data_IF_613851671546
#
_entry.id   IF_613851671546
#
_cell.length_a   1.000
_cell.length_b   1.000
_cell.length_c   1.000
_cell.angle_alpha   90.00
_cell.angle_beta   90.00
_cell.angle_gamma   90.00
#
_symmetry.space_group_name_H-M   'P 1'
#
loop_
_entity.id
_entity.type
_entity.pdbx_description
1 polymer ?
#
# COMPACT_ATOMS: atom_id res chain seq x y z
N UNK A 1 18.65 -7.31 23.58
CA UNK A 1 18.91 -7.21 22.39
C UNK A 1 18.60 -5.49 21.89
N UNK A 2 19.38 -4.97 21.44
CA UNK A 2 19.15 -3.77 20.76
C UNK A 2 18.76 -3.78 18.97
N UNK A 3 17.47 -3.17 19.10
CA UNK A 3 16.94 -3.30 17.48
C UNK A 3 17.87 -2.71 17.09
N UNK A 4 17.76 -3.08 15.33
CA UNK A 4 18.46 -2.21 14.47
C UNK A 4 17.88 -1.20 14.23
N UNK A 5 16.83 -1.24 13.97
CA UNK A 5 16.11 -0.15 13.74
C UNK A 5 14.32 -0.30 14.00
N UNK A 6 13.71 1.16 13.71
CA UNK A 6 12.23 1.44 14.00
C UNK A 6 11.34 1.03 13.05
N UNK A 7 10.24 0.28 12.64
CA UNK A 7 9.22 0.62 12.07
C UNK A 7 8.03 1.00 12.33
N UNK A 8 7.53 2.24 11.93
CA UNK A 8 6.15 2.79 12.15
C UNK A 8 5.27 2.04 11.06
N UNK A 9 3.87 1.50 12.00
CA UNK A 9 3.04 0.97 10.98
C UNK A 9 1.86 2.26 11.23
N UNK A 10 1.15 2.86 10.08
CA UNK A 10 0.60 3.59 10.28
C UNK A 10 -1.45 2.83 10.13
N UNK A 11 -2.45 3.29 10.08
CA UNK A 11 -3.74 2.82 10.41
C UNK A 11 -3.88 1.07 10.83
N UNK A 12 -2.66 1.17 11.86
CA UNK A 12 -2.64 -0.51 12.34
C UNK A 12 -4.04 -1.11 13.16
N UNK A 13 -4.01 -2.27 12.47
CA UNK A 13 -5.00 -3.51 13.18
C UNK A 13 -4.43 -4.69 13.97
N UNK A 14 -5.01 -5.20 14.88
CA UNK A 14 -4.82 -6.19 15.69
C UNK A 14 -4.17 -7.47 14.91
N UNK A 15 -4.74 -7.30 13.91
CA UNK A 15 -4.31 -8.55 12.68
C UNK A 15 -3.23 -8.05 12.30
N UNK A 16 -3.07 -6.90 11.33
CA UNK A 16 -2.20 -6.45 10.76
C UNK A 16 -0.84 -6.84 11.87
N UNK A 17 -0.87 -6.12 13.16
CA UNK A 17 0.56 -6.33 13.86
C UNK A 17 0.49 -7.70 13.87
N UNK A 18 -0.19 -8.69 14.55
CA UNK A 18 -0.05 -9.80 15.17
C UNK A 18 0.85 -10.54 13.54
N UNK A 19 0.30 -10.70 12.30
CA UNK A 19 0.62 -11.08 11.32
C UNK A 19 2.86 -10.34 11.24
N UNK A 20 2.74 -9.12 11.25
CA UNK A 20 4.21 -8.45 10.96
C UNK A 20 5.17 -8.63 12.24
N UNK A 21 4.38 -8.84 13.44
CA UNK A 21 5.48 -8.55 14.39
C UNK A 21 6.52 -9.72 14.56
N UNK A 22 6.12 -11.40 14.76
CA UNK A 22 6.89 -12.51 14.35
C UNK A 22 8.40 -12.09 13.40
N UNK A 23 7.74 -11.45 12.02
CA UNK A 23 8.79 -10.97 11.19
C UNK A 23 10.18 -10.20 11.30
N UNK A 24 9.47 -9.09 12.00
CA UNK A 24 10.02 -7.86 12.50
C UNK A 24 10.64 -8.26 13.91
N UNK A 25 10.63 -8.82 14.64
CA UNK A 25 11.36 -9.72 15.72
C UNK A 25 12.58 -10.28 15.48
N UNK A 26 12.00 -11.00 14.75
CA UNK A 26 12.97 -12.27 13.93
C UNK A 26 14.45 -11.41 13.14
N UNK A 27 14.37 -10.16 12.45
CA UNK A 27 15.31 -9.33 12.11
C UNK A 27 15.39 -8.06 12.74
N UNK A 28 14.94 -8.40 14.35
CA UNK A 28 15.82 -6.87 15.12
C UNK A 28 14.80 -5.90 14.74
N UNK A 29 14.38 -5.66 13.95
CA UNK A 29 13.13 -4.40 14.54
C UNK A 29 12.29 -4.52 15.50
N UNK A 30 12.33 -3.15 15.90
CA UNK A 30 10.72 -2.49 16.53
C UNK A 30 9.75 -2.39 15.69
N UNK A 31 8.89 -3.00 15.38
CA UNK A 31 7.44 -3.04 15.30
C UNK A 31 6.21 -1.23 15.89
N UNK A 32 6.06 -0.35 16.00
CA UNK A 32 5.38 0.83 16.30
C UNK A 32 3.93 0.77 15.41
N UNK A 33 3.15 0.54 16.07
CA UNK A 33 1.94 0.45 15.56
C UNK A 33 1.35 1.42 15.80
N UNK A 34 0.46 2.75 15.22
CA UNK A 34 0.34 3.95 15.36
C UNK A 34 -1.20 3.83 14.43
N UNK A 35 -2.27 4.19 15.09
CA UNK A 35 -3.93 3.93 14.47
C UNK A 35 -4.41 4.97 13.67
N UNK A 36 -4.05 6.29 13.53
CA UNK A 36 -3.75 6.74 12.41
C UNK A 36 -2.39 8.27 12.27
N UNK A 37 -2.72 8.58 10.73
CA UNK A 37 -1.31 10.06 10.17
C UNK A 37 -0.93 10.87 10.94
N UNK A 38 -1.84 11.55 12.09
CA UNK A 38 -2.06 12.65 13.00
C UNK A 38 -0.67 11.60 13.95
N UNK A 39 -1.32 10.79 14.73
CA UNK A 39 -0.64 10.03 15.97
C UNK A 39 1.06 9.38 14.81
N UNK A 40 1.19 9.11 14.32
CA UNK A 40 2.06 9.11 12.97
C UNK A 40 3.10 10.04 13.10
N UNK A 41 2.70 11.47 12.25
CA UNK A 41 3.23 12.77 12.71
C UNK A 41 3.99 13.30 13.67
N UNK A 42 3.46 12.66 15.00
CA UNK A 42 3.78 13.25 16.05
C UNK A 42 4.90 12.29 16.62
N UNK A 43 4.69 11.10 16.57
CA UNK A 43 5.83 10.32 16.25
C UNK A 43 7.09 10.03 16.02
N UNK A 44 6.70 10.97 14.33
CA UNK A 44 7.66 10.94 13.32
C UNK A 44 8.80 12.31 13.80
N UNK A 45 7.78 12.90 14.36
CA UNK A 45 8.61 14.20 14.91
C UNK A 45 9.92 14.36 16.07
N UNK A 46 9.16 13.36 17.03
CA UNK A 46 10.25 13.07 17.85
C UNK A 46 10.95 11.91 17.92
N UNK A 47 10.74 11.01 17.15
CA UNK A 47 11.79 9.70 17.02
C UNK A 47 12.00 8.95 15.87
N UNK A 48 13.03 8.71 15.72
CA UNK A 48 13.68 8.14 14.26
C UNK A 48 13.44 7.08 13.99
N UNK A 49 13.04 6.85 12.88
CA UNK A 49 12.18 5.52 12.23
C UNK A 49 13.17 5.29 11.13
N UNK A 50 13.39 3.67 10.72
CA UNK A 50 14.10 3.93 9.41
C UNK A 50 13.04 3.28 7.95
N UNK A 51 11.83 3.05 8.42
CA UNK A 51 10.79 2.58 7.62
C UNK A 51 9.36 3.23 8.60
N UNK A 52 8.50 3.60 7.75
CA UNK A 52 7.03 3.35 7.58
C UNK A 52 6.31 3.02 6.64
N UNK A 53 5.28 2.18 7.35
CA UNK A 53 4.43 1.37 6.43
C UNK A 53 2.84 1.83 7.00
N UNK A 54 2.46 1.98 5.57
CA UNK A 54 0.66 2.80 5.62
C UNK A 54 -0.19 1.63 5.32
N UNK A 55 -0.95 1.12 6.05
CA UNK A 55 -2.16 0.50 5.46
C UNK A 55 -2.99 1.35 4.91
N UNK A 56 -3.56 1.51 3.51
CA UNK A 56 -4.10 2.11 2.71
C UNK A 56 -5.32 1.64 2.75
N UNK A 57 -6.17 0.69 3.62
CA UNK A 57 -7.43 -0.15 3.62
C UNK A 57 -7.88 0.72 4.94
N UNK A 58 -7.21 0.98 5.73
CA UNK A 58 -7.35 1.72 7.26
C UNK A 58 -7.17 3.66 6.73
N UNK A 59 -6.04 3.70 6.20
CA UNK A 59 -5.99 5.52 5.71
C UNK A 59 -6.82 6.29 4.81
N UNK A 60 -7.74 6.80 5.09
CA UNK A 60 -8.53 7.64 3.99
C UNK A 60 -7.26 8.79 3.02
N UNK A 61 -7.42 8.58 2.01
CA UNK A 61 -7.08 9.06 1.09
C UNK A 61 -6.02 10.17 1.15
N UNK A 62 -7.11 11.20 1.97
CA UNK A 62 -6.88 12.92 2.06
C UNK A 62 -5.46 12.35 3.07
N UNK A 63 -5.40 11.55 3.85
CA UNK A 63 -4.42 11.42 5.13
C UNK A 63 -2.84 11.05 4.53
N UNK A 64 -3.23 10.11 3.51
CA UNK A 64 -2.26 9.63 2.90
C UNK A 64 -1.24 10.61 2.51
N UNK A 65 -1.96 11.68 1.44
CA UNK A 65 -1.24 12.60 0.93
C UNK A 65 -0.16 13.63 1.83
N UNK A 66 -0.61 13.79 2.94
CA UNK A 66 -0.01 14.61 4.47
C UNK A 66 1.23 13.47 4.43
N UNK A 67 1.27 12.07 4.56
CA UNK A 67 2.25 11.53 5.01
C UNK A 67 3.27 11.37 4.19
N UNK A 68 2.46 11.19 2.85
CA UNK A 68 3.61 11.58 1.26
C UNK A 68 4.35 12.62 1.57
N UNK A 69 3.72 14.29 1.90
CA UNK A 69 4.23 15.45 2.18
C UNK A 69 5.61 15.39 2.83
N UNK A 70 4.65 14.93 4.16
CA UNK A 70 5.91 14.85 5.28
C UNK A 70 7.23 13.94 5.20
N UNK A 71 7.07 12.92 4.16
CA UNK A 71 8.59 12.09 3.88
C UNK A 71 8.93 13.09 2.85
N UNK A 72 8.51 13.64 2.07
CA UNK A 72 9.30 14.91 0.61
C UNK A 72 10.04 15.76 1.98
N UNK A 73 9.01 16.11 3.00
CA UNK A 73 10.01 17.57 3.86
C UNK A 73 10.96 16.79 4.64
N UNK A 74 10.62 15.87 5.88
CA UNK A 74 11.61 15.55 6.69
C UNK A 74 12.50 14.25 6.10
N UNK A 75 12.44 13.67 4.88
CA UNK A 75 12.78 12.45 4.63
C UNK A 75 13.26 11.60 5.85
N UNK A 76 14.56 10.58 5.18
CA UNK A 76 14.95 9.89 6.34
C UNK A 76 14.62 8.44 6.75
N UNK A 77 13.57 8.15 5.77
CA UNK A 77 12.68 6.76 6.19
C UNK A 77 12.15 6.40 4.90
N UNK A 78 12.35 5.11 5.02
CA UNK A 78 11.43 4.46 3.72
C UNK A 78 10.29 4.35 3.77
N UNK A 79 9.16 5.05 3.06
CA UNK A 79 8.04 4.62 3.09
C UNK A 79 7.26 3.32 2.49
N UNK A 80 6.68 2.59 2.97
CA UNK A 80 5.66 1.61 2.17
C UNK A 80 4.23 1.69 2.11
N UNK A 81 3.59 1.49 1.15
CA UNK A 81 1.95 1.41 1.19
C UNK A 81 1.46 -0.01 0.84
N UNK A 82 0.56 -0.58 1.92
CA UNK A 82 0.22 -1.15 2.11
C UNK A 82 -1.71 -1.07 0.81
N UNK A 83 -1.40 -1.33 -0.22
CA UNK A 83 -2.72 -1.21 -0.94
C UNK A 83 -3.05 -3.04 -0.56
N UNK A 84 -4.58 -2.35 -0.68
CA UNK A 84 -5.37 -3.47 -0.65
C UNK A 84 -5.61 -3.88 -2.08
N UNK A 85 -6.02 -5.36 -2.56
CA UNK A 85 -6.03 -5.60 -3.88
C UNK A 85 -7.57 -5.33 -4.56
N UNK A 86 -8.06 -4.72 -3.27
CA UNK A 86 -9.23 -4.80 -3.82
C UNK A 86 -8.95 -3.21 -4.57
N UNK A 87 -8.19 -2.46 -4.38
CA UNK A 87 -8.10 -0.83 -4.78
C UNK A 87 -7.09 -0.99 -6.23
N UNK A 88 -6.63 -1.90 -6.38
CA UNK A 88 -5.96 -2.42 -7.62
C UNK A 88 -7.13 -3.22 -8.78
N UNK A 89 -8.54 -3.74 -8.51
CA UNK A 89 -9.25 -3.90 -9.55
C UNK A 89 -10.15 -2.68 -9.65
N UNK A 90 -10.33 -2.76 -10.87
CA UNK A 90 -11.56 -1.49 -11.15
C UNK A 90 -12.96 -1.98 -10.37
N UNK A 91 -13.46 -0.92 -9.70
CA UNK A 91 -14.88 -0.66 -8.88
C UNK A 91 -15.82 -0.83 -9.82
N UNK A 92 -15.75 -0.04 -11.12
CA UNK A 92 -16.99 -0.73 -11.93
C UNK A 92 -16.63 -1.93 -13.15
N UNK A 93 -17.17 -2.88 -13.01
CA UNK A 93 -17.01 -4.15 -14.11
C UNK A 93 -17.51 -3.39 -15.43
N UNK A 94 -16.48 -3.71 -16.21
CA UNK A 94 -16.30 -2.95 -17.62
C UNK A 94 -17.46 -4.08 -18.65
N UNK A 95 -18.52 -3.43 -19.05
CA UNK A 95 -19.48 -4.21 -19.75
C UNK A 95 -19.18 -5.24 -20.58
N UNK A 96 -19.61 -6.53 -20.84
CA UNK A 96 -18.70 -7.51 -21.14
C UNK A 96 -18.95 -6.97 -22.84
N UNK A 97 -18.47 -6.87 -23.59
CA UNK A 97 -18.82 -6.66 -24.53
C UNK A 97 -18.62 -8.21 -25.84
N UNK A 98 -19.94 -8.37 -26.34
CA UNK A 98 -19.78 -9.41 -26.79
C UNK A 98 -18.93 -9.29 -28.46
N UNK A 99 -18.00 -9.77 -28.44
CA UNK A 99 -17.09 -9.97 -29.71
C UNK A 99 -17.51 -10.66 -30.50
N UNK A 100 -18.06 -9.88 -31.56
CA UNK A 100 -18.28 -10.28 -33.23
C UNK A 100 -17.09 -11.23 -33.49
N UNK A 101 -17.46 -12.96 -34.23
CA UNK A 101 -16.72 -13.24 -35.12
C UNK A 101 -16.72 -13.42 -36.44
N UNK A 102 -15.80 -13.72 -37.06
CA UNK A 102 -14.11 -13.85 -36.65
C UNK A 102 -14.19 -12.03 -35.98
N UNK A 103 -12.85 -12.13 -35.37
CA UNK A 103 -12.11 -11.14 -34.46
C UNK A 103 -11.41 -10.40 -35.90
N UNK A 104 -11.87 -8.91 -35.63
CA UNK A 104 -11.61 -7.83 -36.43
C UNK A 104 -9.58 -8.33 -36.15
N UNK A 105 -9.21 -8.19 -37.88
CA UNK A 105 -7.68 -8.34 -38.17
C UNK A 105 -6.70 -7.33 -36.97
N UNK A 106 -5.89 -7.90 -36.29
CA UNK A 106 -5.06 -7.02 -35.60
C UNK A 106 -6.03 -6.67 -33.59
N UNK A 107 -6.94 -7.44 -33.54
CA UNK A 107 -7.61 -7.13 -32.53
C UNK A 107 -6.96 -7.86 -31.14
N UNK A 108 -5.80 -8.58 -31.16
CA UNK A 108 -4.98 -9.17 -30.35
C UNK A 108 -3.64 -8.42 -29.98
N UNK A 109 -3.39 -7.38 -31.16
CA UNK A 109 -1.93 -6.51 -31.15
C UNK A 109 -2.93 -5.56 -30.20
N UNK A 110 -4.48 -4.95 -30.14
CA UNK A 110 -5.21 -4.16 -29.52
C UNK A 110 -5.28 -4.37 -27.92
N UNK A 111 -5.38 -5.78 -27.83
CA UNK A 111 -5.38 -6.50 -26.10
C UNK A 111 -4.45 -6.06 -25.77
N UNK A 112 -3.18 -6.72 -26.73
CA UNK A 112 -1.89 -6.78 -25.91
C UNK A 112 -1.36 -5.25 -25.60
N UNK A 113 -1.62 -4.21 -25.95
CA UNK A 113 -1.65 -3.03 -25.72
C UNK A 113 -2.41 -2.07 -24.38
N UNK A 114 -3.36 -3.44 -24.32
CA UNK A 114 -4.21 -2.61 -23.19
C UNK A 114 -3.67 -3.05 -21.82
N UNK A 115 -3.81 -2.03 -20.80
CA UNK A 115 -3.37 -2.28 -19.29
C UNK A 115 -4.39 -3.01 -18.61
N UNK A 116 -5.41 -3.08 -18.95
CA UNK A 116 -6.50 -3.93 -18.48
C UNK A 116 -6.51 -5.66 -18.39
N UNK A 117 -6.61 -6.40 -17.85
CA UNK A 117 -6.71 -7.86 -18.06
C UNK A 117 -8.08 -8.18 -18.58
N UNK A 118 -7.91 -8.93 -19.86
CA UNK A 118 -9.25 -9.10 -20.72
C UNK A 118 -9.50 -10.92 -20.50
N UNK A 119 -10.52 -11.03 -20.42
CA UNK A 119 -11.10 -12.51 -20.11
C UNK A 119 -11.75 -12.42 -21.14
N UNK A 120 -11.26 -14.30 -21.92
CA UNK A 120 -12.45 -14.48 -22.87
C UNK A 120 -12.52 -15.80 -22.15
N UNK A 121 -14.58 -15.80 -22.22
CA UNK A 121 -14.96 -16.90 -22.15
C UNK A 121 -15.80 -17.44 -22.85
#
# INVERSE_FOLDING_TARGET
MNPKGRVLLVGADPVLVNELAPTMIAREFELVPTPDVRAAALRLATEAFSAVVLDAARVPPKDREALVALQKEKGGFALFVLEPATQISPAQSAPLRRLVWPLPNGFLDQVRAVEVPVVFL
#
